data_IF_745886050815
#
_entry.id   IF_745886050815
#
_cell.length_a   1.000
_cell.length_b   1.000
_cell.length_c   1.000
_cell.angle_alpha   90.00
_cell.angle_beta   90.00
_cell.angle_gamma   90.00
#
_symmetry.space_group_name_H-M   'P 1'
#
loop_
_entity.id
_entity.type
_entity.pdbx_description
1 polymer ?
#
# COMPACT_ATOMS: atom_id res chain seq x y z
N UNK A 1 5.15 -11.76 12.98
CA UNK A 1 5.90 -10.23 12.67
C UNK A 1 5.18 -9.02 12.82
N UNK A 2 5.55 -8.14 12.73
CA UNK A 2 4.82 -6.88 13.09
C UNK A 2 4.45 -6.60 11.62
N UNK A 3 2.71 -6.88 11.75
CA UNK A 3 2.09 -6.05 10.27
C UNK A 3 2.35 -5.36 9.94
N UNK A 4 2.84 -4.44 10.69
CA UNK A 4 3.15 -2.61 10.12
C UNK A 4 4.31 -2.79 9.20
N UNK A 5 4.90 -3.51 9.29
CA UNK A 5 6.65 -3.71 8.76
C UNK A 5 6.35 -5.24 7.49
N UNK A 6 5.46 -6.05 7.62
CA UNK A 6 5.06 -7.14 6.57
C UNK A 6 4.80 -6.63 5.53
N UNK A 7 4.19 -5.51 5.31
CA UNK A 7 3.19 -5.09 3.66
C UNK A 7 4.08 -4.56 3.35
N UNK A 8 4.46 -3.24 3.80
CA UNK A 8 6.21 -2.76 3.21
C UNK A 8 6.97 -3.45 2.73
N UNK A 9 7.21 -4.47 3.69
CA UNK A 9 8.61 -5.52 3.24
C UNK A 9 8.69 -6.60 1.84
N UNK A 10 6.78 -6.88 2.15
CA UNK A 10 6.53 -7.76 0.94
C UNK A 10 6.74 -6.84 -0.58
N UNK A 11 6.40 -5.73 -0.22
CA UNK A 11 6.33 -4.34 -1.61
C UNK A 11 7.41 -4.32 -1.83
N UNK A 12 8.07 -4.01 -1.12
CA UNK A 12 9.85 -4.32 -1.38
C UNK A 12 10.25 -5.15 -1.83
N UNK A 13 10.16 -6.51 -1.40
CA UNK A 13 10.44 -7.63 -2.25
C UNK A 13 9.85 -8.02 -3.91
N UNK A 14 8.49 -7.24 -3.57
CA UNK A 14 8.04 -7.34 -5.39
C UNK A 14 8.78 -6.34 -5.79
N UNK A 15 9.14 -5.14 -5.35
CA UNK A 15 9.91 -4.38 -6.05
C UNK A 15 11.01 -4.92 -6.45
N UNK A 16 12.07 -5.22 -5.65
CA UNK A 16 13.40 -5.60 -5.90
C UNK A 16 13.01 -7.20 -7.23
N UNK A 17 12.20 -7.76 -6.94
CA UNK A 17 12.38 -8.96 -8.45
C UNK A 17 11.60 -8.26 -9.44
N UNK A 18 10.91 -7.50 -9.10
CA UNK A 18 10.41 -6.08 -10.79
C UNK A 18 11.95 -5.89 -11.37
N UNK A 19 12.51 -5.23 -10.51
CA UNK A 19 13.78 -4.53 -11.18
C UNK A 19 14.76 -5.90 -11.62
N UNK A 20 14.81 -6.93 -11.22
CA UNK A 20 15.38 -8.35 -11.88
C UNK A 20 14.76 -8.46 -13.00
N UNK A 21 13.35 -8.65 -13.00
CA UNK A 21 12.77 -9.17 -13.93
C UNK A 21 13.09 -8.02 -15.33
N UNK A 22 13.24 -6.86 -15.29
CA UNK A 22 13.20 -5.75 -16.24
C UNK A 22 14.58 -5.22 -16.51
N UNK A 23 15.53 -6.13 -16.38
CA UNK A 23 16.76 -6.08 -16.42
C UNK A 23 17.66 -6.42 -18.36
N UNK A 24 16.76 -6.84 -18.88
CA UNK A 24 16.81 -7.57 -20.57
C UNK A 24 16.11 -5.84 -21.49
N UNK A 25 15.00 -5.28 -20.35
CA UNK A 25 14.36 -4.02 -20.76
C UNK A 25 12.73 -4.73 -20.90
N UNK A 26 12.68 -5.19 -20.62
CA UNK A 26 11.43 -6.16 -20.41
C UNK A 26 10.86 -6.54 -19.18
N UNK A 27 9.59 -6.14 -18.77
CA UNK A 27 9.04 -7.33 -18.14
C UNK A 27 8.03 -7.96 -18.87
N UNK A 28 8.06 -9.69 -18.41
CA UNK A 28 7.16 -10.40 -19.04
C UNK A 28 6.91 -11.70 -18.54
N UNK A 29 6.63 -12.47 -18.98
CA UNK A 29 5.83 -13.83 -18.24
C UNK A 29 7.01 -15.06 -17.53
N UNK A 30 7.07 -15.15 -16.36
CA UNK A 30 7.61 -16.19 -15.76
C UNK A 30 8.02 -16.09 -14.62
N UNK A 31 8.73 -16.68 -14.03
CA UNK A 31 9.04 -17.00 -12.37
C UNK A 31 9.09 -15.74 -11.54
N UNK A 32 10.25 -14.46 -12.46
CA UNK A 32 9.81 -13.33 -11.26
C UNK A 32 9.07 -12.41 -11.61
N UNK A 33 8.04 -12.35 -12.81
CA UNK A 33 6.98 -12.23 -12.70
C UNK A 33 6.12 -12.47 -11.72
N UNK A 34 5.40 -13.70 -11.97
CA UNK A 34 4.79 -14.79 -10.84
C UNK A 34 5.12 -14.39 -9.45
N UNK A 35 6.42 -14.54 -8.93
CA UNK A 35 6.55 -14.39 -7.64
C UNK A 35 6.52 -12.69 -7.20
N UNK A 36 6.70 -11.92 -8.50
CA UNK A 36 6.64 -10.40 -8.03
C UNK A 36 5.26 -10.10 -7.31
N UNK A 37 4.22 -10.76 -8.60
CA UNK A 37 2.75 -10.25 -8.57
C UNK A 37 2.30 -10.93 -6.88
N UNK A 38 2.89 -12.40 -6.85
CA UNK A 38 2.52 -12.90 -5.57
C UNK A 38 2.24 -11.90 -4.35
N UNK A 39 4.15 -11.58 -3.94
CA UNK A 39 4.36 -11.20 -3.06
C UNK A 39 3.52 -9.96 -3.25
N UNK A 40 3.13 -9.10 -4.22
CA UNK A 40 2.65 -7.92 -4.13
C UNK A 40 1.03 -8.02 -3.88
N UNK A 41 0.17 -9.01 -4.11
CA UNK A 41 -1.21 -9.67 -3.27
C UNK A 41 -0.92 -9.92 -2.14
N UNK A 42 0.28 -10.99 -1.56
CA UNK A 42 0.36 -10.96 -0.29
C UNK A 42 0.51 -9.17 1.21
N UNK A 43 1.20 -8.72 0.15
CA UNK A 43 1.62 -7.04 0.65
C UNK A 43 0.10 -6.55 0.58
N UNK A 44 -0.91 -6.49 -0.42
CA UNK A 44 -2.32 -6.25 -0.17
C UNK A 44 -3.04 -6.32 0.97
N UNK A 45 -2.70 -8.20 0.84
CA UNK A 45 -3.51 -8.17 2.10
C UNK A 45 -3.07 -7.56 3.52
N UNK A 46 -1.62 -7.87 3.90
CA UNK A 46 -1.21 -7.25 4.76
C UNK A 46 -1.93 -5.34 5.20
N UNK A 47 -1.71 -4.96 3.95
CA UNK A 47 -2.18 -3.21 3.73
C UNK A 47 -3.82 -3.45 4.58
N UNK A 48 -4.22 -4.28 4.39
CA UNK A 48 -5.91 -4.58 4.59
C UNK A 48 -5.70 -4.78 6.51
N UNK A 49 -5.23 -5.54 6.75
CA UNK A 49 -4.48 -6.01 7.71
C UNK A 49 -4.20 -4.45 9.12
N UNK A 50 -3.36 -4.02 8.19
CA UNK A 50 -2.91 -2.61 8.96
C UNK A 50 -4.41 -1.29 8.60
N UNK A 51 -4.55 -1.58 7.92
CA UNK A 51 -5.91 -0.24 7.87
C UNK A 51 -7.26 -0.74 8.77
N UNK A 52 -7.14 -2.04 9.36
CA UNK A 52 -7.88 -2.12 9.95
C UNK A 52 -7.61 -2.08 11.37
N UNK A 53 -6.09 -1.96 11.93
CA UNK A 53 -5.73 -1.71 12.74
C UNK A 53 -6.02 -0.26 13.43
N UNK A 54 -5.39 0.72 12.22
CA UNK A 54 -5.33 1.75 12.26
C UNK A 54 -6.49 2.44 12.79
N UNK A 55 -7.91 1.92 11.96
CA UNK A 55 -9.48 2.09 12.21
C UNK A 55 -9.49 1.94 13.76
N UNK A 56 -8.90 0.94 14.37
CA UNK A 56 -9.91 0.44 15.53
C UNK A 56 -8.94 1.11 16.55
N UNK A 57 -7.65 1.73 16.44
CA UNK A 57 -6.84 2.70 16.79
C UNK A 57 -7.79 4.08 17.36
N UNK A 58 -8.16 4.54 15.67
CA UNK A 58 -8.54 5.65 15.87
C UNK A 58 -10.38 5.97 16.17
N UNK A 59 -10.87 5.11 16.13
CA UNK A 59 -12.09 4.85 16.63
C UNK A 59 -13.94 6.26 16.08
N UNK A 60 -13.40 6.75 15.09
CA UNK A 60 -14.27 7.40 14.91
C UNK A 60 -14.86 7.12 13.29
N UNK A 61 -16.60 7.75 13.12
CA UNK A 61 -16.56 7.80 11.97
C UNK A 61 -15.91 8.02 10.86
N UNK A 62 -15.20 8.94 10.55
CA UNK A 62 -14.08 9.33 9.68
C UNK A 62 -13.44 7.83 9.25
N UNK A 63 -13.08 7.48 10.34
CA UNK A 63 -12.05 6.43 10.52
C UNK A 63 -12.60 4.90 9.74
N UNK A 64 -13.87 5.00 9.95
CA UNK A 64 -14.82 4.05 9.29
C UNK A 64 -15.21 4.01 7.75
N UNK A 65 -15.60 5.31 7.32
CA UNK A 65 -15.64 5.30 5.59
C UNK A 65 -14.11 5.28 5.13
N UNK A 66 -13.39 5.86 5.55
CA UNK A 66 -11.93 5.55 4.88
C UNK A 66 -11.61 3.87 4.96
N UNK A 67 -11.96 3.08 5.52
CA UNK A 67 -11.47 2.09 6.05
C UNK A 67 -12.28 1.19 4.91
N UNK A 68 -13.77 1.36 4.66
CA UNK A 68 -14.58 0.67 3.44
C UNK A 68 -14.01 1.70 2.15
N UNK A 69 -13.62 2.37 2.05
CA UNK A 69 -13.17 3.44 0.93
C UNK A 69 -11.76 2.41 0.46
N UNK A 70 -10.39 2.37 1.77
CA UNK A 70 -9.64 1.61 1.72
C UNK A 70 -9.67 -0.36 1.02
N UNK A 71 -11.07 -0.87 1.80
CA UNK A 71 -10.95 -2.17 1.50
C UNK A 71 -11.63 -1.81 -0.51
N UNK A 72 -12.48 -1.15 -0.49
CA UNK A 72 -13.02 -1.40 -2.14
C UNK A 72 -11.64 -0.95 -2.85
N UNK A 73 -10.70 -0.15 -2.76
CA UNK A 73 -9.51 0.15 -3.54
C UNK A 73 -8.22 -1.25 -3.84
N UNK A 74 -8.50 -1.58 -1.93
CA UNK A 74 -7.55 -3.02 -2.13
C UNK A 74 -8.13 -4.36 -3.37
N UNK A 75 -9.25 -4.05 -3.39
CA UNK A 75 -10.09 -5.30 -4.13
C UNK A 75 -9.72 -4.95 -5.42
N UNK A 76 -9.85 -3.70 -5.65
CA UNK A 76 -9.73 -3.26 -6.94
C UNK A 76 -8.23 -3.68 -7.67
N UNK A 77 -7.25 -3.59 -6.59
CA UNK A 77 -6.04 -3.68 -6.74
C UNK A 77 -5.72 -5.67 -7.20
N UNK A 78 -6.05 -5.50 -6.01
CA UNK A 78 -6.51 -7.83 -5.85
C UNK A 78 -6.62 -8.28 -7.47
N UNK A 79 -7.88 -7.69 -8.37
CA UNK A 79 -8.73 -7.84 -9.31
C UNK A 79 -7.01 -7.85 -10.49
N UNK A 80 -6.34 -6.52 -10.16
CA UNK A 80 -5.47 -6.27 -11.42
C UNK A 80 -4.52 -7.29 -10.89
N UNK A 81 -3.80 -7.79 -10.26
CA UNK A 81 -2.95 -8.43 -9.70
C UNK A 81 -3.04 -10.28 -10.21
N UNK A 82 -4.76 -10.30 -9.86
CA UNK A 82 -5.32 -11.68 -10.20
C UNK A 82 -4.78 -11.94 -11.49
N UNK A 83 -5.72 -11.13 -12.39
CA UNK A 83 -5.35 -10.80 -13.82
C UNK A 83 -4.31 -10.74 -14.43
N UNK A 84 -3.05 -10.35 -13.49
CA UNK A 84 -1.33 -10.51 -14.10
C UNK A 84 -1.02 -11.60 -13.77
N UNK A 85 -1.53 -12.41 -12.87
CA UNK A 85 -1.32 -14.07 -12.46
C UNK A 85 -1.94 -14.60 -13.44
N UNK A 86 -2.70 -14.61 -13.78
CA UNK A 86 -3.48 -15.60 -14.97
C UNK A 86 -3.08 -15.43 -16.33
N UNK A 87 -2.80 -14.06 -16.47
CA UNK A 87 -2.36 -13.35 -17.89
C UNK A 87 -0.48 -14.19 -18.02
N UNK A 88 0.07 -13.59 -16.89
CA UNK A 88 1.20 -13.99 -16.77
C UNK A 88 2.14 -15.31 -16.82
N UNK A 89 0.67 -16.59 -15.98
CA UNK A 89 1.01 -17.77 -16.20
C UNK A 89 0.93 -18.75 -17.59
N UNK A 90 -0.02 -17.93 -18.27
CA UNK A 90 -0.94 -18.66 -19.60
C UNK A 90 0.10 -18.35 -20.51
N UNK A 91 0.75 -17.24 -20.57
CA UNK A 91 1.96 -16.67 -21.94
C UNK A 91 2.94 -17.12 -22.22
N UNK A 92 3.37 -17.41 -23.28
CA UNK A 92 5.28 -18.17 -23.63
C UNK A 92 6.02 -16.87 -23.43
N UNK A 93 5.39 -15.69 -23.82
CA UNK A 93 5.95 -14.75 -24.21
C UNK A 93 5.31 -12.96 -23.85
N UNK A 94 5.73 -11.86 -23.51
CA UNK A 94 5.35 -10.81 -23.17
C UNK A 94 4.52 -10.19 -24.99
N UNK A 95 4.30 -10.59 -26.30
CA UNK A 95 3.67 -10.50 -27.01
C UNK A 95 2.43 -11.11 -26.88
N UNK A 96 2.37 -12.14 -26.47
CA UNK A 96 0.89 -13.09 -26.14
C UNK A 96 0.68 -12.52 -24.78
N UNK A 97 0.93 -11.93 -24.21
CA UNK A 97 0.65 -11.95 -23.10
C UNK A 97 -0.49 -10.43 -23.30
N UNK A 98 0.29 -9.58 -23.55
CA UNK A 98 -0.12 -8.30 -24.13
C UNK A 98 -2.08 -8.64 -25.08
N UNK A 99 -1.53 -9.82 -25.87
CA UNK A 99 -3.24 -10.16 -26.14
C UNK A 99 -3.90 -10.79 -25.53
N UNK A 100 -3.69 -11.87 -24.33
CA UNK A 100 -4.12 -12.25 -23.48
C UNK A 100 -5.02 -10.84 -22.66
N UNK A 101 -4.18 -10.24 -22.34
CA UNK A 101 -4.65 -8.68 -21.54
C UNK A 101 -6.12 -8.38 -22.18
N UNK A 102 -6.14 -8.39 -23.20
CA UNK A 102 -7.62 -7.66 -24.09
C UNK A 102 -8.62 -8.72 -23.66
N UNK A 103 -8.85 -10.09 -23.13
CA UNK A 103 -9.58 -10.78 -22.98
C UNK A 103 -10.24 -10.48 -21.36
N UNK A 104 -9.55 -9.84 -20.48
CA UNK A 104 -10.08 -9.20 -19.02
C UNK A 104 -9.75 -7.68 -19.23
N UNK A 105 -10.61 -6.26 -20.35
CA UNK A 105 -10.38 -5.09 -20.79
C UNK A 105 -12.11 -5.43 -20.49
N UNK A 106 -12.44 -4.61 -19.89
CA UNK A 106 -14.13 -4.32 -19.93
C UNK A 106 -14.63 -2.52 -19.71
N UNK A 107 -15.73 -2.72 -20.11
CA UNK A 107 -15.97 -0.97 -20.59
C UNK A 107 -15.90 -0.54 -18.91
N UNK A 108 -15.55 -0.91 -17.63
CA UNK A 108 -15.63 -0.50 -15.92
C UNK A 108 -14.53 -0.56 -15.49
N UNK A 109 -13.33 -0.63 -16.66
CA UNK A 109 -11.76 -0.18 -16.03
C UNK A 109 -11.48 0.66 -15.62
N UNK A 110 -12.04 1.84 -16.59
CA UNK A 110 -11.35 2.90 -15.50
C UNK A 110 -12.25 3.80 -14.48
N UNK A 111 -13.06 2.85 -14.20
CA UNK A 111 -13.88 3.50 -12.87
C UNK A 111 -13.26 2.56 -12.09
N UNK A 112 -13.03 1.14 -12.61
CA UNK A 112 -12.00 0.38 -11.22
C UNK A 112 -11.06 1.16 -10.66
N UNK A 113 -10.06 1.54 -11.83
CA UNK A 113 -8.84 2.28 -11.90
C UNK A 113 -8.67 3.33 -10.47
N UNK A 114 -10.07 4.13 -10.88
CA UNK A 114 -10.59 5.47 -9.71
C UNK A 114 -10.56 4.99 -8.40
N UNK A 115 -11.49 3.97 -8.14
CA UNK A 115 -11.75 2.84 -7.22
C UNK A 115 -10.19 2.22 -6.34
N UNK A 116 -9.54 1.98 -7.54
CA UNK A 116 -8.34 1.62 -6.88
C UNK A 116 -7.69 2.75 -5.95
N UNK A 117 -7.80 4.53 -6.52
CA UNK A 117 -6.99 4.95 -5.56
C UNK A 117 -7.81 5.56 -4.27
N UNK A 118 -8.34 4.58 -4.27
CA UNK A 118 -8.97 4.56 -2.92
C UNK A 118 -8.12 4.03 -1.24
N UNK A 119 -7.52 3.50 -1.74
CA UNK A 119 -6.61 2.39 -1.23
C UNK A 119 -5.30 3.67 -0.68
N UNK A 120 -4.30 3.89 -1.77
CA UNK A 120 -3.20 4.82 -1.46
C UNK A 120 -3.65 6.12 -0.91
N UNK A 121 -5.04 6.65 -1.27
CA UNK A 121 -5.43 8.03 -0.53
C UNK A 121 -6.27 7.77 1.07
N UNK A 122 -6.72 6.49 1.22
CA UNK A 122 -7.25 6.23 2.61
C UNK A 122 -6.39 5.84 3.34
N UNK A 123 -5.58 4.82 3.01
CA UNK A 123 -4.48 4.78 4.20
C UNK A 123 -3.53 6.37 4.65
N UNK A 124 -3.40 7.33 3.41
CA UNK A 124 -2.94 8.63 3.91
C UNK A 124 -3.65 9.38 5.31
N UNK A 125 -4.85 9.29 4.69
CA UNK A 125 -5.86 10.13 5.43
C UNK A 125 -5.90 9.13 6.44
N UNK A 126 -6.13 8.00 7.08
CA UNK A 126 -5.77 7.00 7.99
C UNK A 126 -4.78 7.70 8.85
N UNK A 127 -3.50 7.55 8.61
CA UNK A 127 -2.16 8.28 9.01
C UNK A 127 -2.14 9.45 9.44
N UNK A 128 -2.88 10.86 8.83
CA UNK A 128 -3.64 11.94 8.84
C UNK A 128 -3.86 11.80 10.21
N UNK A 129 -5.20 11.18 9.89
CA UNK A 129 -6.28 10.93 11.36
C UNK A 129 -5.28 10.95 12.64
N UNK A 130 -4.58 9.79 12.53
CA UNK A 130 -3.61 9.14 13.87
C UNK A 130 -2.54 10.37 14.15
N UNK A 131 -2.30 11.06 13.36
CA UNK A 131 -1.36 11.74 13.30
C UNK A 131 -1.54 13.12 14.03
N UNK A 132 -2.50 13.75 13.55
CA UNK A 132 -3.96 15.13 13.82
C UNK A 132 -3.76 14.41 15.97
N UNK A 133 -4.21 12.89 15.80
CA UNK A 133 -4.35 12.76 17.23
C UNK A 133 -3.22 12.00 18.80
N UNK A 134 -2.25 12.78 17.59
CA UNK A 134 -0.54 12.66 18.37
C UNK A 134 -0.56 11.54 18.91
N UNK A 135 -0.71 10.30 17.83
CA UNK A 135 -0.52 8.85 18.04
C UNK A 135 0.43 8.10 17.30
N UNK A 136 0.88 8.86 16.07
CA UNK A 136 2.08 8.91 15.22
C UNK A 136 2.74 10.05 14.73
N UNK A 137 3.96 10.24 14.31
CA UNK A 137 4.63 11.20 13.96
C UNK A 137 4.22 11.70 12.64
N UNK A 138 4.17 13.07 13.09
CA UNK A 138 3.13 14.08 12.01
C UNK A 138 3.67 14.06 10.73
N UNK A 139 4.53 13.78 10.01
CA UNK A 139 5.36 13.42 8.64
C UNK A 139 5.18 11.97 8.39
N UNK A 140 4.20 10.99 9.05
CA UNK A 140 3.98 9.73 8.61
C UNK A 140 3.16 9.59 7.26
N UNK A 141 2.22 10.69 7.31
CA UNK A 141 1.15 11.02 5.99
C UNK A 141 1.95 11.85 5.34
N UNK A 142 3.15 11.90 5.08
CA UNK A 142 3.83 12.32 4.36
C UNK A 142 5.03 11.80 3.84
N UNK A 143 5.21 10.82 3.83
CA UNK A 143 6.08 9.50 3.41
C UNK A 143 5.40 8.81 2.42
N UNK A 144 4.08 8.86 3.43
CA UNK A 144 2.99 7.42 2.85
C UNK A 144 2.49 8.22 1.10
N UNK A 145 2.59 9.50 1.24
CA UNK A 145 2.04 9.91 0.30
C UNK A 145 2.96 10.28 -0.80
N UNK A 146 4.28 10.32 -0.41
CA UNK A 146 5.60 10.37 -1.53
C UNK A 146 6.15 9.00 -1.58
N UNK A 147 5.40 8.15 -0.98
CA UNK A 147 5.52 6.63 -1.55
C UNK A 147 4.66 6.47 -2.43
N UNK A 148 3.62 6.84 -2.20
CA UNK A 148 2.32 6.18 -3.38
C UNK A 148 2.76 6.89 -4.44
N UNK A 149 3.36 8.80 -4.29
CA UNK A 149 3.48 9.12 -5.68
C UNK A 149 4.63 9.04 -6.36
N UNK A 150 5.50 8.63 -5.77
CA UNK A 150 6.58 8.02 -6.91
C UNK A 150 6.27 6.54 -7.27
N UNK A 151 5.30 5.54 -6.75
CA UNK A 151 4.80 4.59 -7.55
C UNK A 151 3.73 4.66 -8.70
N UNK A 152 3.16 6.03 -9.05
CA UNK A 152 2.42 6.60 -9.81
C UNK A 152 3.13 7.22 -11.21
N UNK A 153 4.71 7.72 -10.36
CA UNK A 153 5.43 8.43 -11.57
C UNK A 153 6.13 7.09 -12.62
N UNK A 154 6.65 6.17 -11.91
CA UNK A 154 7.49 4.78 -12.65
C UNK A 154 7.33 4.08 -11.37
N UNK A 155 6.68 2.73 -11.58
CA UNK A 155 6.72 1.22 -11.17
C UNK A 155 7.43 1.02 -10.44
N UNK A 156 9.18 0.89 -11.59
CA UNK A 156 10.42 1.08 -11.10
C UNK A 156 11.15 1.67 -10.10
N UNK A 157 10.66 2.29 -9.19
CA UNK A 157 10.46 3.01 -8.33
C UNK A 157 9.88 2.45 -7.04
N UNK A 158 9.12 0.90 -7.23
CA UNK A 158 8.66 -0.02 -5.78
C UNK A 158 9.77 0.24 -4.94
N UNK A 159 10.94 0.16 -4.67
CA UNK A 159 11.93 -0.20 -3.46
C UNK A 159 11.54 1.33 -2.88
N UNK A 160 11.97 2.30 -3.31
CA UNK A 160 12.08 3.57 -3.27
C UNK A 160 10.72 3.96 -2.36
N UNK A 161 9.89 3.98 -2.89
CA UNK A 161 7.96 3.51 -2.34
C UNK A 161 7.84 2.99 -1.42
N UNK A 162 8.39 1.43 -1.70
CA UNK A 162 8.19 0.99 -0.11
C UNK A 162 8.85 0.93 1.33
N UNK A 163 9.88 1.55 1.14
CA UNK A 163 10.81 2.18 1.84
C UNK A 163 10.45 3.65 2.69
N UNK A 164 9.66 4.32 1.98
CA UNK A 164 8.78 5.42 2.17
C UNK A 164 7.52 4.87 3.31
N UNK A 165 6.69 4.21 2.23
CA UNK A 165 5.53 3.44 3.04
C UNK A 165 6.18 2.44 4.49
N UNK A 166 7.35 2.14 4.40
CA UNK A 166 7.86 1.23 5.51
C UNK A 166 8.47 2.52 6.78
N UNK A 167 9.27 3.73 6.13
CA UNK A 167 8.80 5.06 7.32
C UNK A 167 7.94 5.28 8.33
N UNK A 168 6.69 5.17 6.86
CA UNK A 168 5.38 5.80 7.32
C UNK A 168 4.76 4.88 8.37
N UNK A 169 4.57 3.85 8.50
CA UNK A 169 4.11 2.45 9.12
C UNK A 169 4.97 2.32 10.19
N UNK A 170 6.47 2.28 10.22
CA UNK A 170 7.36 2.28 11.01
C UNK A 170 6.93 3.35 12.44
N UNK A 171 6.73 4.53 12.31
CA UNK A 171 6.22 5.12 13.27
C UNK A 171 5.06 4.87 13.85
N UNK A 172 3.98 4.67 13.23
CA UNK A 172 2.38 4.27 13.73
C UNK A 172 2.23 2.99 14.58
N UNK A 173 3.71 2.07 14.56
CA UNK A 173 3.84 1.15 14.90
C UNK A 173 4.18 0.57 16.50
N UNK A 174 4.49 1.73 16.50
CA UNK A 174 5.06 2.53 18.10
C UNK A 174 4.24 2.69 19.05
N UNK A 175 3.76 1.99 20.19
CA UNK A 175 3.61 2.58 20.74
C UNK A 175 3.19 3.95 21.99
N UNK A 176 1.69 4.63 21.95
CA UNK A 176 2.06 6.17 22.08
C UNK A 176 2.41 6.32 23.45
N UNK A 177 3.81 6.70 23.63
CA UNK A 177 3.87 7.09 25.24
C UNK A 177 3.10 7.93 25.51
N UNK A 178 2.68 8.03 26.35
CA UNK A 178 1.31 8.80 27.76
C UNK A 178 2.28 10.17 27.92
N UNK A 179 1.78 11.26 27.21
CA UNK A 179 2.20 12.87 27.30
C UNK A 179 2.40 12.70 28.80
N UNK A 180 3.18 13.02 29.53
CA UNK A 180 3.49 13.22 31.00
C UNK A 180 2.81 14.74 31.05
N UNK A 181 1.84 14.62 31.62
CA UNK A 181 1.03 16.16 31.84
C UNK A 181 2.20 16.87 32.81
N UNK A 182 2.82 18.36 32.54
CA UNK A 182 3.68 18.66 33.60
C UNK A 182 2.79 18.69 35.07
N UNK A 183 2.88 17.87 36.16
CA UNK A 183 2.48 17.81 36.97
C UNK A 183 2.07 19.61 37.82
N UNK A 184 1.35 20.15 38.47
CA UNK A 184 1.01 21.32 38.47
C UNK A 184 1.75 22.03 38.58
N UNK A 185 2.48 23.53 37.87
CA UNK A 185 2.73 24.79 38.86
C UNK A 185 1.81 25.10 39.68
N UNK A 186 1.46 24.59 40.91
CA UNK A 186 1.02 25.36 42.05
C UNK A 186 1.31 26.66 41.90
N UNK A 187 -0.25 27.24 41.93
CA UNK A 187 -0.12 28.69 41.81
C UNK A 187 0.52 29.33 43.31
N UNK A 188 1.42 29.25 43.24
CA UNK A 188 1.84 30.26 44.82
C UNK A 188 0.99 31.54 44.70
N UNK A 189 0.31 31.47 46.04
CA UNK A 189 -0.03 32.74 46.86
C UNK A 189 0.23 33.54 46.95
#
# INVERSE_FOLDING_TARGET
MNRYLAAPLLLLGYGLVRLVDGLDGSHGPGPAWTIGHLLFLAALVGFGAVTLDLRRRIGSLPALLTTVAVGLGLLAFAKVVIVDLIVGFGAADRAEMNLRYRDYETPADPALDFVGMLFPLGLVVLLALLAVAGRTAWWSPLLALGGFVVLTIELDLLPLGALLLLGALFTASRPSTPRVEPVGAGKAV
#
